data_IF_502473430358
#
_entry.id   IF_502473430358
#
_cell.length_a   1.000
_cell.length_b   1.000
_cell.length_c   1.000
_cell.angle_alpha   90.00
_cell.angle_beta   90.00
_cell.angle_gamma   90.00
#
_symmetry.space_group_name_H-M   'P 1'
#
loop_
_entity.id
_entity.type
_entity.pdbx_description
1 polymer ?
#
# COMPACT_ATOMS: atom_id res chain seq x y z
N UNK A 1 12.65 12.10 19.23
CA UNK A 1 12.80 10.95 17.91
C UNK A 1 11.64 10.42 17.35
N UNK A 2 11.74 10.58 16.10
CA UNK A 2 10.64 9.88 15.29
C UNK A 2 10.15 9.08 15.58
N UNK A 3 9.08 8.18 16.37
CA UNK A 3 8.87 7.01 16.47
C UNK A 3 9.06 6.06 15.28
N UNK A 4 9.85 4.37 15.65
CA UNK A 4 9.80 4.07 14.69
C UNK A 4 8.61 4.11 13.88
N UNK A 5 8.61 4.38 12.45
CA UNK A 5 7.22 3.74 11.77
C UNK A 5 7.02 2.84 11.28
N UNK A 6 5.93 1.52 11.74
CA UNK A 6 5.85 0.20 11.66
C UNK A 6 6.02 -0.15 10.49
N UNK A 7 6.20 0.81 9.54
CA UNK A 7 6.59 0.59 7.93
C UNK A 7 7.12 0.95 7.30
N UNK A 8 8.40 0.84 6.48
CA UNK A 8 9.42 1.44 5.84
C UNK A 8 9.10 2.40 5.20
N UNK A 9 9.09 3.48 4.51
CA UNK A 9 8.74 4.09 3.04
C UNK A 9 9.06 3.05 1.54
N UNK A 10 10.51 2.41 1.63
CA UNK A 10 10.69 1.88 0.22
C UNK A 10 8.89 0.45 0.08
N UNK A 11 9.07 0.30 1.82
CA UNK A 11 7.85 -0.82 1.54
C UNK A 11 6.35 -0.52 1.47
N UNK A 12 6.18 0.36 1.32
CA UNK A 12 5.11 1.65 1.03
C UNK A 12 5.01 1.95 -0.24
N UNK A 13 5.99 2.41 -0.83
CA UNK A 13 5.91 2.45 -2.47
C UNK A 13 5.91 0.89 -3.22
N UNK A 14 6.86 0.20 -2.57
CA UNK A 14 6.53 -1.39 -3.11
C UNK A 14 5.57 -1.65 -3.31
N UNK A 15 4.15 -1.26 -2.09
CA UNK A 15 3.16 -1.87 -1.90
C UNK A 15 1.71 -1.51 -3.10
N UNK A 16 2.39 0.00 -2.95
CA UNK A 16 1.51 1.20 -4.24
C UNK A 16 1.80 0.05 -5.51
N UNK A 17 2.86 -0.21 -5.78
CA UNK A 17 3.29 -0.30 -6.88
C UNK A 17 2.64 -1.70 -7.37
N UNK A 18 2.72 -2.43 -6.36
CA UNK A 18 1.96 -3.62 -6.81
C UNK A 18 0.50 -4.01 -6.52
N UNK A 19 0.04 -2.54 -6.12
CA UNK A 19 -1.53 -2.85 -5.84
C UNK A 19 -1.76 -2.08 -7.52
N UNK A 20 -1.06 -1.23 -8.26
CA UNK A 20 -0.91 -0.77 -9.50
C UNK A 20 -1.42 -1.88 -10.48
N UNK A 21 0.11 -2.50 -10.66
CA UNK A 21 0.54 -3.50 -11.32
C UNK A 21 -0.89 -4.48 -11.45
N UNK A 22 -1.19 -4.98 -10.15
CA UNK A 22 -1.94 -5.84 -10.01
C UNK A 22 -3.25 -5.63 -10.50
N UNK A 23 -3.69 -4.33 -10.50
CA UNK A 23 -4.56 -3.86 -11.59
C UNK A 23 -4.42 -3.59 -12.34
N UNK A 24 -3.47 -3.27 -13.67
CA UNK A 24 -3.34 -3.12 -14.86
C UNK A 24 -3.44 -4.40 -15.04
N UNK A 25 -3.42 -5.39 -14.46
CA UNK A 25 -2.71 -7.05 -14.87
C UNK A 25 -4.28 -7.32 -15.18
N UNK A 26 -4.90 -7.49 -14.21
CA UNK A 26 -6.23 -7.82 -13.51
C UNK A 26 -7.28 -7.07 -13.47
N UNK A 27 -7.81 -5.59 -14.76
CA UNK A 27 -9.07 -4.84 -15.05
C UNK A 27 -10.35 -5.34 -14.76
N UNK A 28 -10.03 -6.36 -14.44
CA UNK A 28 -12.11 -7.03 -13.71
C UNK A 28 -11.54 -6.72 -12.52
N UNK A 29 -10.54 -7.15 -11.50
CA UNK A 29 -10.79 -7.08 -10.08
C UNK A 29 -11.16 -5.64 -9.36
N UNK A 30 -11.52 -5.11 -8.19
CA UNK A 30 -12.33 -4.37 -7.41
C UNK A 30 -11.27 -3.95 -6.78
N UNK A 31 -10.98 -3.01 -6.37
CA UNK A 31 -9.78 -2.43 -5.76
C UNK A 31 -9.54 -3.05 -4.22
N UNK A 32 -10.73 -3.36 -3.47
CA UNK A 32 -11.12 -4.20 -2.19
C UNK A 32 -10.05 -5.58 -2.32
N UNK A 33 -10.11 -6.35 -3.65
CA UNK A 33 -9.72 -7.65 -3.59
C UNK A 33 -8.25 -7.18 -3.97
N UNK A 34 -7.56 -6.83 -4.69
CA UNK A 34 -6.36 -5.86 -5.35
C UNK A 34 -5.83 -6.02 -3.72
N UNK A 35 -6.04 -4.98 -2.96
CA UNK A 35 -5.84 -4.24 -1.93
C UNK A 35 -5.44 -5.46 -0.29
N UNK A 36 -6.33 -6.42 -0.64
CA UNK A 36 -6.47 -7.75 0.10
C UNK A 36 -5.66 -8.61 -0.39
N UNK A 37 -5.54 -9.06 -1.30
CA UNK A 37 -4.44 -10.04 -1.95
C UNK A 37 -2.91 -9.09 -1.86
N UNK A 38 -2.28 -8.01 -2.10
CA UNK A 38 -1.54 -7.67 -2.05
C UNK A 38 -0.76 -7.54 -0.90
N UNK A 39 -2.00 -6.87 0.33
CA UNK A 39 -1.65 -6.64 1.67
C UNK A 39 -1.31 -7.85 2.06
N UNK A 40 -1.83 -9.83 2.58
CA UNK A 40 -1.38 -10.61 2.57
C UNK A 40 0.03 -10.67 2.03
N UNK A 41 0.52 -10.50 0.61
CA UNK A 41 1.35 -11.05 0.60
C UNK A 41 2.59 -10.29 0.94
N UNK A 42 2.16 -9.09 1.46
CA UNK A 42 3.38 -8.60 1.83
C UNK A 42 3.89 -7.43 2.95
N UNK A 43 2.70 -8.49 4.13
CA UNK A 43 2.32 -8.50 4.93
C UNK A 43 1.96 -6.92 5.88
N UNK A 44 1.70 -6.87 4.85
CA UNK A 44 0.45 -5.24 5.39
C UNK A 44 -0.80 -4.76 6.01
N UNK A 45 -1.41 -5.05 6.42
CA UNK A 45 -2.78 -4.92 6.71
C UNK A 45 -3.49 -3.88 5.85
N UNK A 46 -4.69 -4.48 4.73
CA UNK A 46 -5.08 -4.09 3.89
C UNK A 46 -5.98 -3.04 4.01
N UNK A 47 -5.84 -2.52 5.32
CA UNK A 47 -6.55 -1.03 5.90
C UNK A 47 -5.49 -0.10 5.80
N UNK A 48 -4.38 -0.38 6.42
CA UNK A 48 -3.24 0.37 5.99
C UNK A 48 -2.70 0.71 4.43
N UNK A 49 -3.18 -0.51 4.15
CA UNK A 49 -2.58 -0.35 2.66
C UNK A 49 -3.35 0.94 1.68
N UNK A 50 -4.66 0.98 1.67
CA UNK A 50 -6.13 1.14 1.35
C UNK A 50 -5.50 3.00 1.68
N UNK A 51 -5.14 3.05 3.27
CA UNK A 51 -5.07 4.20 3.64
C UNK A 51 -3.51 5.40 2.57
N UNK A 52 -3.08 4.23 1.85
CA UNK A 52 -1.77 4.73 1.66
C UNK A 52 -1.91 5.48 -0.07
N UNK A 53 -2.79 4.27 -0.50
CA UNK A 53 -3.11 4.94 -2.38
C UNK A 53 -4.58 6.25 -1.94
N UNK A 54 -5.27 6.28 -0.80
CA UNK A 54 -6.00 7.45 -0.87
C UNK A 54 -5.11 8.52 -0.64
N UNK A 55 -3.91 8.58 0.07
CA UNK A 55 -2.87 9.75 0.43
C UNK A 55 -1.86 9.50 0.02
N UNK A 56 -1.29 9.54 -1.17
CA UNK A 56 0.32 9.21 -1.07
C UNK A 56 0.25 10.94 -1.34
N UNK A 57 1.48 10.89 -0.38
CA UNK A 57 2.09 12.33 -0.14
C UNK A 57 1.92 12.83 1.17
N UNK A 58 1.54 12.14 2.50
CA UNK A 58 2.19 12.16 3.78
C UNK A 58 3.32 11.85 4.31
N UNK A 59 4.11 12.39 3.38
CA UNK A 59 6.46 12.82 3.44
C UNK A 59 5.76 13.39 4.75
N UNK A 60 5.71 13.04 6.29
CA UNK A 60 5.77 14.10 7.57
C UNK A 60 7.02 14.42 6.90
N UNK A 61 7.02 15.74 7.21
CA UNK A 61 8.51 16.54 7.14
C UNK A 61 8.36 16.94 8.61
N UNK A 62 9.35 16.07 9.35
CA UNK A 62 9.26 16.35 10.50
C UNK A 62 11.19 16.40 11.12
#
# INVERSE_FOLDING_TARGET
>A
MPAPRKYPPELRERAIRLVQEARAQDGDLSLNQVVLRIGQRVGVNPDTLRGWLIRPGFSSVF
#
